data_IF_625269439486
#
_entry.id   IF_625269439486
#
_cell.length_a   1.000
_cell.length_b   1.000
_cell.length_c   1.000
_cell.angle_alpha   90.00
_cell.angle_beta   90.00
_cell.angle_gamma   90.00
#
_symmetry.space_group_name_H-M   'P 1'
#
loop_
_entity.id
_entity.type
_entity.pdbx_description
1 polymer ?
#
# COMPACT_ATOMS: atom_id res chain seq x y z
N UNK A 1 -9.96 -0.76 -1.06
CA UNK A 1 -9.89 -1.94 -0.79
C UNK A 1 -9.29 -2.48 0.59
N UNK A 2 -8.12 -1.91 0.78
CA UNK A 2 -7.31 -2.43 2.45
C UNK A 2 -8.57 -2.15 3.60
N UNK A 3 -8.93 -0.76 3.32
CA UNK A 3 -9.71 -0.28 4.52
C UNK A 3 -11.21 -0.99 4.83
N UNK A 4 -11.49 -1.52 3.85
CA UNK A 4 -12.95 -2.47 3.66
C UNK A 4 -12.83 -4.16 4.52
N UNK A 5 -11.44 -4.76 3.59
CA UNK A 5 -10.88 -6.12 3.92
C UNK A 5 -10.44 -6.10 5.25
N UNK A 6 -9.96 -5.01 5.85
CA UNK A 6 -9.03 -5.38 7.23
C UNK A 6 -9.20 -4.06 7.74
N UNK A 7 -10.72 -4.10 8.22
CA UNK A 7 -11.06 -2.38 8.31
C UNK A 7 -10.38 -2.08 9.87
N UNK A 8 -9.46 -2.99 10.83
CA UNK A 8 -8.54 -2.15 11.76
C UNK A 8 -7.92 -1.24 11.23
N UNK A 9 -7.87 -1.11 9.84
CA UNK A 9 -6.08 -0.45 8.95
C UNK A 9 -7.03 1.04 9.10
N UNK A 10 -8.45 1.08 9.41
CA UNK A 10 -9.10 2.13 9.19
C UNK A 10 -8.39 3.60 10.55
N UNK A 11 -8.51 3.01 11.83
CA UNK A 11 -7.49 4.04 12.74
C UNK A 11 -6.47 4.91 12.42
N UNK A 12 -5.46 4.59 11.42
CA UNK A 12 -4.82 5.49 10.97
C UNK A 12 -5.50 6.50 9.72
N UNK A 13 -6.62 6.98 9.70
CA UNK A 13 -7.59 7.86 8.96
C UNK A 13 -8.43 8.19 9.53
N UNK A 14 -8.32 8.61 10.90
CA UNK A 14 -9.01 9.26 11.77
C UNK A 14 -9.91 10.23 11.12
N UNK A 15 -8.85 10.98 10.82
CA UNK A 15 -9.23 12.61 9.74
C UNK A 15 -9.54 12.68 8.25
N UNK A 16 -9.87 11.45 7.85
CA UNK A 16 -10.46 11.34 7.01
C UNK A 16 -12.06 11.51 6.15
N UNK A 17 -12.88 11.88 7.30
CA UNK A 17 -14.30 11.42 7.72
C UNK A 17 -14.91 10.39 7.70
N UNK A 18 -16.13 10.43 7.11
CA UNK A 18 -16.44 9.25 6.93
C UNK A 18 -15.43 8.03 6.58
N UNK A 19 -15.72 6.61 7.24
CA UNK A 19 -15.05 5.27 6.66
C UNK A 19 -15.90 4.20 7.46
N UNK A 20 -17.27 4.39 7.71
CA UNK A 20 -18.38 3.45 8.55
C UNK A 20 -18.94 2.57 7.37
N UNK A 21 -18.30 2.86 5.84
CA UNK A 21 -18.67 1.37 5.28
C UNK A 21 -18.62 1.33 4.05
N UNK A 22 -18.25 0.24 3.07
CA UNK A 22 -17.85 0.10 1.84
C UNK A 22 -18.47 1.16 1.12
N UNK A 23 -19.36 1.64 1.00
CA UNK A 23 -19.80 2.68 0.01
C UNK A 23 -19.41 4.19 0.64
N UNK A 24 -19.17 4.59 1.56
CA UNK A 24 -18.41 5.84 2.47
C UNK A 24 -17.05 5.72 1.82
N UNK A 25 -16.58 4.36 2.55
CA UNK A 25 -14.64 4.41 1.72
C UNK A 25 -14.72 4.39 0.57
N UNK A 26 -15.46 3.48 -0.50
CA UNK A 26 -15.40 4.20 -2.04
C UNK A 26 -15.69 4.89 -2.33
N UNK A 27 -16.56 6.24 -2.10
CA UNK A 27 -16.70 7.41 -2.25
C UNK A 27 -15.87 8.78 -1.44
N UNK A 28 -15.11 8.03 -0.18
CA UNK A 28 -14.29 9.44 -0.30
C UNK A 28 -13.28 9.97 -0.68
N UNK A 29 -13.28 10.80 -0.64
CA UNK A 29 -12.00 11.95 -1.56
C UNK A 29 -10.80 11.49 -1.01
N UNK A 30 -10.62 11.88 0.29
CA UNK A 30 -9.49 11.89 0.93
C UNK A 30 -8.60 10.22 1.14
N UNK A 31 -9.79 9.44 0.92
CA UNK A 31 -9.25 7.99 0.72
C UNK A 31 -8.49 8.36 -0.74
N UNK A 32 -9.11 8.43 -1.68
CA UNK A 32 -8.85 8.50 -2.89
C UNK A 32 -7.44 9.50 -2.94
N UNK A 33 -7.64 10.53 -2.88
CA UNK A 33 -6.09 11.45 -2.61
C UNK A 33 -4.94 10.96 -2.00
N UNK A 34 -5.24 9.98 -1.07
CA UNK A 34 -3.90 9.55 -0.05
C UNK A 34 -3.81 8.43 -1.13
N UNK A 35 -4.12 7.29 -1.63
CA UNK A 35 -4.12 6.11 -2.49
C UNK A 35 -3.79 6.49 -3.87
N UNK A 36 -3.92 7.54 -4.59
CA UNK A 36 -3.11 8.20 -5.39
C UNK A 36 -1.34 8.42 -5.10
N UNK A 37 -1.18 8.83 -3.82
CA UNK A 37 0.13 9.25 -3.08
C UNK A 37 0.54 7.60 -2.93
N UNK A 38 -0.05 6.54 -2.55
CA UNK A 38 0.27 5.38 -2.28
C UNK A 38 1.00 4.79 -3.40
N UNK A 39 0.06 4.64 -4.51
CA UNK A 39 0.25 4.62 -5.98
C UNK A 39 1.70 5.32 -6.61
N UNK A 40 1.64 6.48 -6.67
CA UNK A 40 2.91 7.24 -6.85
C UNK A 40 3.97 6.77 -6.17
N UNK A 41 4.09 6.04 -5.10
CA UNK A 41 5.79 5.54 -4.26
C UNK A 41 5.64 4.50 -4.71
N UNK A 42 4.37 3.63 -5.14
CA UNK A 42 5.25 2.50 -6.00
C UNK A 42 5.67 2.34 -7.36
N UNK A 43 5.15 3.53 -7.97
CA UNK A 43 5.75 4.12 -9.26
C UNK A 43 7.59 4.26 -9.18
N UNK A 44 7.82 5.02 -7.75
CA UNK A 44 9.11 5.54 -7.75
C UNK A 44 10.13 4.00 -7.00
N UNK A 45 9.11 3.35 -6.50
CA UNK A 45 9.70 2.07 -6.42
C UNK A 45 10.53 1.13 -8.05
N UNK A 46 9.51 1.55 -8.70
CA UNK A 46 9.67 0.79 -10.10
C UNK A 46 10.87 1.47 -10.52
N UNK A 47 10.79 2.56 -10.35
CA UNK A 47 12.12 3.45 -11.38
C UNK A 47 13.42 3.40 -10.48
N UNK A 48 13.41 2.51 -9.25
CA UNK A 48 14.72 2.21 -8.62
C UNK A 48 14.47 0.86 -8.06
N UNK A 49 14.49 0.00 -8.74
CA UNK A 49 14.27 -1.27 -8.52
C UNK A 49 15.27 -2.10 -7.47
N UNK A 50 16.45 -1.73 -7.78
CA UNK A 50 18.28 -1.76 -7.25
C UNK A 50 18.48 -0.93 -5.71
N UNK A 51 17.57 0.14 -5.66
CA UNK A 51 17.81 0.92 -4.73
C UNK A 51 16.56 1.53 -3.69
N UNK A 52 15.45 0.15 -3.99
CA UNK A 52 13.74 0.01 -3.05
C UNK A 52 14.37 0.95 -1.65
N UNK A 53 15.29 0.23 -1.27
CA UNK A 53 15.62 0.34 0.40
C UNK A 53 15.84 1.69 1.17
N UNK A 54 16.64 2.34 0.05
CA UNK A 54 16.75 4.14 0.25
C UNK A 54 15.35 4.76 -0.67
N UNK A 55 15.08 4.66 -1.71
CA UNK A 55 13.69 5.16 -2.03
C UNK A 55 12.71 5.56 -0.66
N UNK A 56 13.19 4.56 -0.08
CA UNK A 56 11.37 4.25 1.24
C UNK A 56 12.42 4.28 2.30
N UNK A 57 13.41 5.00 2.70
CA UNK A 57 14.18 5.16 3.97
C UNK A 57 13.18 6.30 4.65
N UNK A 58 12.74 7.48 4.25
CA UNK A 58 11.98 8.49 4.85
C UNK A 58 10.58 8.10 4.81
N UNK A 59 10.02 7.48 4.07
CA UNK A 59 8.54 7.04 4.53
C UNK A 59 8.68 6.01 5.52
N UNK A 60 9.68 4.99 5.97
CA UNK A 60 9.87 3.98 6.89
C UNK A 60 10.25 4.63 8.28
N UNK A 61 10.71 5.72 8.05
CA UNK A 61 10.90 6.38 9.60
C UNK A 61 9.21 7.32 10.23
N UNK A 62 8.92 8.18 9.04
CA UNK A 62 7.78 8.54 8.99
C UNK A 62 6.26 7.33 9.21
N UNK A 63 6.25 6.07 8.71
CA UNK A 63 5.78 5.12 9.13
C UNK A 63 5.95 4.50 10.80
N UNK A 64 7.17 4.52 10.90
CA UNK A 64 6.97 3.84 12.39
C UNK A 64 7.10 5.30 13.41
N UNK A 65 7.74 6.19 13.05
CA UNK A 65 8.24 7.38 14.38
C UNK A 65 7.06 8.19 14.39
N UNK A 66 6.12 8.41 13.72
CA UNK A 66 4.88 9.44 13.47
C UNK A 66 3.59 8.65 13.89
N UNK A 67 3.73 7.88 12.69
CA UNK A 67 2.46 6.96 12.21
C UNK A 67 1.89 5.89 12.75
N UNK A 68 3.15 5.42 13.66
CA UNK A 68 2.62 4.02 14.18
C UNK A 68 1.54 2.70 13.33
N UNK A 69 2.31 2.56 12.69
CA UNK A 69 1.73 1.72 11.70
C UNK A 69 2.43 0.67 11.61
N UNK A 70 2.03 -0.73 12.43
CA UNK A 70 2.26 -1.95 12.40
C UNK A 70 2.75 -2.51 10.70
N UNK A 71 4.29 -2.80 10.44
CA UNK A 71 4.77 -3.59 9.52
C UNK A 71 3.97 -4.26 8.91
N UNK A 72 2.96 -5.12 9.57
CA UNK A 72 2.40 -5.90 8.57
C UNK A 72 1.32 -5.68 8.30
N UNK A 73 0.44 -4.39 8.04
CA UNK A 73 -0.31 -3.39 7.06
C UNK A 73 0.55 -3.39 6.25
N UNK A 74 1.83 -3.46 5.98
CA UNK A 74 2.46 -3.10 4.52
C UNK A 74 1.98 -4.17 3.75
N UNK A 75 2.37 -5.44 4.21
CA UNK A 75 2.04 -6.61 3.01
C UNK A 75 0.61 -6.71 3.11
N UNK A 76 -0.39 -6.42 3.95
CA UNK A 76 -1.66 -6.58 3.92
C UNK A 76 -2.31 -5.48 2.65
N UNK A 77 -1.78 -4.15 2.33
CA UNK A 77 -1.85 -3.52 1.53
C UNK A 77 -1.47 -4.18 -0.02
N UNK A 78 0.41 -4.63 -0.25
CA UNK A 78 0.62 -5.30 -1.08
C UNK A 78 -0.18 -6.34 -1.56
N UNK A 79 -0.44 -7.09 -0.77
CA UNK A 79 -1.97 -8.55 -1.46
C UNK A 79 -2.84 -7.54 -1.76
N UNK A 80 -3.31 -6.41 -1.35
CA UNK A 80 -4.65 -5.91 -1.93
C UNK A 80 -4.34 -4.91 -3.48
N UNK A 81 -3.44 -4.86 -3.41
CA UNK A 81 -2.99 -3.98 -4.99
C UNK A 81 -2.56 -5.43 -5.51
N UNK A 82 -1.90 -6.39 -5.60
CA UNK A 82 -2.01 -7.43 -6.02
C UNK A 82 -3.77 -8.14 -7.00
N UNK A 83 -4.17 -8.13 -5.79
CA UNK A 83 -5.84 -8.25 -5.75
C UNK A 83 -6.15 -7.51 -6.87
N UNK A 84 -6.28 -5.95 -7.01
CA UNK A 84 -6.29 -5.16 -7.82
C UNK A 84 -6.02 -5.35 -9.15
N UNK A 85 -4.97 -5.65 -9.28
CA UNK A 85 -4.08 -5.41 -10.61
C UNK A 85 -4.92 -6.60 -11.10
N UNK A 86 -4.89 -7.94 -10.54
CA UNK A 86 -5.53 -9.01 -11.10
C UNK A 86 -7.07 -9.06 -11.80
N UNK A 87 -7.87 -8.49 -10.81
CA UNK A 87 -9.33 -7.70 -10.95
C UNK A 87 -9.57 -6.88 -11.96
N UNK A 88 -8.34 -5.82 -12.56
CA UNK A 88 -8.04 -4.85 -13.58
C UNK A 88 -8.08 -5.30 -14.77
N UNK A 89 -6.65 -5.94 -14.82
CA UNK A 89 -6.19 -6.26 -16.31
C UNK A 89 -6.66 -7.56 -16.77
N UNK A 90 -7.26 -8.87 -15.52
CA UNK A 90 -8.12 -9.86 -15.94
C UNK A 90 -6.97 -10.99 -16.13
N UNK A 91 -7.24 -11.52 -18.03
CA UNK A 91 -6.12 -12.36 -18.38
C UNK A 91 -5.15 -11.59 -19.07
N UNK A 92 -4.97 -10.35 -19.03
CA UNK A 92 -3.33 -9.74 -19.47
C UNK A 92 -2.72 -9.89 -17.90
N UNK A 93 -3.03 -10.07 -16.54
CA UNK A 93 -2.32 -9.77 -15.50
C UNK A 93 -1.71 -11.36 -15.63
N UNK A 94 -0.89 -11.82 -16.33
CA UNK A 94 -0.42 -13.18 -16.37
C UNK A 94 0.03 -14.38 -14.84
N UNK A 95 0.42 -15.09 -14.53
CA UNK A 95 0.91 -15.84 -13.69
C UNK A 95 2.38 -15.27 -13.32
N UNK A 96 3.50 -14.89 -14.17
CA UNK A 96 4.51 -14.25 -14.26
C UNK A 96 4.66 -12.57 -14.18
N UNK A 97 3.52 -12.01 -14.81
CA UNK A 97 3.06 -10.62 -14.11
C UNK A 97 3.04 -10.60 -12.38
N UNK A 98 2.00 -11.23 -12.31
CA UNK A 98 1.41 -11.26 -11.04
C UNK A 98 2.71 -11.90 -9.93
N UNK A 99 3.69 -12.82 -10.35
CA UNK A 99 5.18 -13.41 -10.06
C UNK A 99 5.78 -11.81 -9.78
N UNK A 100 6.08 -11.49 -10.40
CA UNK A 100 6.55 -10.20 -10.71
C UNK A 100 6.26 -9.08 -9.76
N UNK A 101 4.72 -8.42 -9.90
CA UNK A 101 4.56 -7.62 -8.99
C UNK A 101 4.18 -7.91 -7.27
N UNK A 102 4.34 -9.14 -7.09
CA UNK A 102 4.29 -10.02 -5.61
C UNK A 102 5.69 -9.72 -5.36
N UNK A 103 6.66 -10.03 -6.11
CA UNK A 103 7.93 -9.47 -5.63
C UNK A 103 8.37 -8.31 -5.50
N UNK A 104 7.86 -7.24 -6.35
CA UNK A 104 7.73 -5.48 -5.82
C UNK A 104 7.26 -5.86 -4.62
N UNK A 105 5.73 -5.75 -4.40
CA UNK A 105 5.42 -5.40 -2.86
C UNK A 105 6.14 -5.55 -1.76
N UNK A 106 6.50 -7.02 -2.04
CA UNK A 106 7.14 -7.53 -1.30
C UNK A 106 8.54 -6.99 -0.33
N UNK A 107 9.26 -6.41 -1.67
CA UNK A 107 10.38 -5.51 -1.59
C UNK A 107 10.19 -4.47 -0.75
N UNK A 108 9.31 -3.66 -1.51
CA UNK A 108 8.47 -2.52 -0.70
C UNK A 108 7.91 -2.63 0.62
N UNK A 109 7.39 -3.57 0.90
CA UNK A 109 7.03 -3.96 2.26
C UNK A 109 7.98 -3.91 3.50
N UNK A 110 9.07 -4.84 2.53
CA UNK A 110 10.15 -4.94 3.42
C UNK A 110 11.37 -3.87 3.83
N UNK A 111 11.04 -2.83 2.75
CA UNK A 111 11.62 -1.15 2.63
C UNK A 111 11.32 -0.90 3.92
N UNK A 112 10.02 -0.34 3.69
CA UNK A 112 8.67 0.19 4.83
C UNK A 112 9.24 -0.37 6.10
N UNK A 113 9.51 -1.40 6.38
CA UNK A 113 9.54 -2.16 7.73
C UNK A 113 10.96 -1.91 8.45
N UNK A 114 12.07 -1.57 7.40
CA UNK A 114 13.25 -1.39 7.79
C UNK A 114 13.93 -0.26 8.90
N UNK A 115 13.08 0.47 9.03
CA UNK A 115 13.38 1.39 10.07
C UNK A 115 12.83 1.28 11.24
N UNK A 116 12.00 0.28 11.61
CA UNK A 116 11.43 0.08 12.82
C UNK A 116 12.07 -0.73 13.80
N UNK A 117 12.11 -0.09 14.85
CA UNK A 117 13.18 -0.55 16.11
C UNK A 117 11.87 -0.70 17.90
#
# INVERSE_FOLDING_TARGET
RLLIVYPWTQRFFSSFGNLSGATAICGNPMVRAHGKKVLTSFGDAVKNLDNIKATFAQLSELHCDKLHVDPENFRLLGDILIIVLGSHFGKDFTPEAQAAWQKLVRAVAHALARKYH
#
